data_IF_735227004493
#
_entry.id   IF_735227004493
#
_cell.length_a   1.000
_cell.length_b   1.000
_cell.length_c   1.000
_cell.angle_alpha   90.00
_cell.angle_beta   90.00
_cell.angle_gamma   90.00
#
_symmetry.space_group_name_H-M   'P 1'
#
loop_
_entity.id
_entity.type
_entity.pdbx_description
1 polymer ?
#
# COMPACT_ATOMS: atom_id res chain seq x y z
N UNK A 1 46.92 -47.80 71.54
CA UNK A 1 46.40 -48.75 71.68
C UNK A 1 44.68 -48.62 72.19
N UNK A 2 43.76 -49.15 71.47
CA UNK A 2 42.62 -48.72 72.12
C UNK A 2 41.97 -48.64 71.54
N UNK A 3 40.55 -49.44 70.69
CA UNK A 3 39.45 -49.63 69.63
C UNK A 3 38.25 -48.36 70.40
N UNK A 4 37.33 -47.59 69.46
CA UNK A 4 36.06 -48.08 69.75
C UNK A 4 34.96 -47.78 68.50
N UNK A 5 33.82 -48.59 67.89
CA UNK A 5 33.63 -48.59 67.10
C UNK A 5 32.12 -48.08 67.76
N UNK A 6 31.21 -47.25 66.89
CA UNK A 6 29.72 -47.30 67.17
C UNK A 6 29.25 -46.25 65.98
N UNK A 7 28.49 -46.64 64.98
CA UNK A 7 27.11 -47.35 64.77
C UNK A 7 26.04 -46.12 64.13
N UNK A 8 25.30 -46.08 63.49
CA UNK A 8 24.29 -46.01 62.94
C UNK A 8 23.92 -44.14 62.87
N UNK A 9 23.37 -43.82 61.81
CA UNK A 9 22.02 -43.82 61.06
C UNK A 9 21.87 -42.90 59.65
N UNK A 10 20.91 -43.10 58.91
CA UNK A 10 21.19 -42.11 57.27
C UNK A 10 20.26 -40.80 57.34
N UNK A 11 20.27 -40.04 56.64
CA UNK A 11 19.50 -39.02 56.69
C UNK A 11 18.89 -39.25 54.73
N UNK A 12 17.71 -39.61 54.35
CA UNK A 12 17.52 -39.79 53.28
C UNK A 12 16.69 -38.75 53.05
N UNK A 13 17.37 -37.60 52.41
CA UNK A 13 16.51 -36.05 51.47
C UNK A 13 15.80 -36.70 50.10
N UNK A 14 14.59 -36.19 50.78
CA UNK A 14 13.24 -36.38 49.51
C UNK A 14 13.22 -35.03 48.94
N UNK A 15 13.40 -35.23 47.81
CA UNK A 15 13.10 -34.15 46.39
C UNK A 15 11.57 -33.87 46.59
N UNK A 16 10.92 -32.90 46.85
CA UNK A 16 9.89 -32.50 46.42
C UNK A 16 9.70 -31.86 45.33
N UNK A 17 8.82 -32.79 44.45
CA UNK A 17 8.39 -32.35 43.27
C UNK A 17 7.91 -30.96 43.24
N UNK A 18 7.62 -29.85 43.00
CA UNK A 18 6.81 -29.06 42.86
C UNK A 18 6.65 -28.93 41.09
N UNK A 19 5.37 -29.57 41.08
CA UNK A 19 4.75 -29.16 39.81
C UNK A 19 3.79 -27.63 39.21
N UNK A 20 5.41 -27.08 38.93
CA UNK A 20 4.59 -25.71 38.14
C UNK A 20 3.54 -26.14 37.03
N UNK A 21 2.40 -25.51 37.93
CA UNK A 21 1.32 -25.74 36.90
C UNK A 21 1.32 -24.54 35.62
N UNK A 22 1.68 -24.75 34.98
CA UNK A 22 1.17 -23.95 33.48
C UNK A 22 -0.21 -23.55 33.32
N UNK A 23 -0.21 -21.86 33.75
CA UNK A 23 -1.70 -21.39 33.17
C UNK A 23 -0.94 -21.39 32.32
N UNK A 24 -2.03 -21.59 31.23
CA UNK A 24 -2.15 -21.72 29.55
C UNK A 24 -2.31 -19.88 29.81
N UNK A 25 -1.59 -19.12 29.55
CA UNK A 25 -1.86 -17.64 28.94
C UNK A 25 -2.66 -17.73 27.20
N UNK A 26 -3.99 -17.60 27.67
CA UNK A 26 -4.77 -17.10 26.71
C UNK A 26 -4.05 -16.64 25.72
N UNK A 27 -3.03 -16.82 24.87
CA UNK A 27 -3.14 -15.79 23.82
C UNK A 27 -4.73 -15.58 22.83
N UNK A 28 -4.56 -14.04 22.97
CA UNK A 28 -5.55 -13.68 22.10
C UNK A 28 -4.64 -13.76 20.62
N UNK A 29 -5.35 -15.09 20.47
CA UNK A 29 -5.61 -15.51 18.39
C UNK A 29 -6.32 -14.50 18.49
N UNK A 30 -6.22 -13.01 17.92
CA UNK A 30 -7.41 -12.28 16.99
C UNK A 30 -7.98 -13.90 16.24
N UNK A 31 -9.11 -13.96 16.35
CA UNK A 31 -9.72 -14.74 15.33
C UNK A 31 -10.11 -14.40 13.74
N UNK A 32 -8.99 -14.37 13.34
CA UNK A 32 -8.61 -13.27 11.70
C UNK A 32 -9.82 -13.99 10.88
N UNK A 33 -10.95 -13.15 11.38
CA UNK A 33 -12.32 -14.05 10.47
C UNK A 33 -11.86 -13.73 9.02
N UNK A 34 -11.87 -15.27 8.27
CA UNK A 34 -12.04 -14.72 6.72
C UNK A 34 -13.03 -13.99 6.02
N UNK A 35 -12.78 -13.55 4.76
CA UNK A 35 -14.22 -12.56 4.22
C UNK A 35 -14.08 -12.77 2.83
N UNK A 36 -15.21 -12.45 2.09
CA UNK A 36 -15.29 -12.67 0.81
C UNK A 36 -14.74 -11.31 0.45
N UNK A 37 -14.42 -11.16 -0.49
CA UNK A 37 -13.84 -9.93 -1.58
C UNK A 37 -14.05 -10.29 -3.00
N UNK A 38 -14.73 -9.25 -3.76
CA UNK A 38 -14.58 -9.28 -5.26
C UNK A 38 -13.55 -8.83 -5.69
N UNK A 39 -12.08 -9.09 -5.91
CA UNK A 39 -10.76 -8.52 -6.16
C UNK A 39 -11.19 -8.14 -7.44
N UNK A 40 -10.45 -7.19 -7.92
CA UNK A 40 -9.92 -6.75 -9.70
C UNK A 40 -8.54 -6.68 -9.85
N UNK A 41 -7.77 -6.67 -10.69
CA UNK A 41 -6.42 -6.41 -11.21
C UNK A 41 -6.44 -5.18 -11.27
N UNK A 42 -5.20 -4.59 -10.75
CA UNK A 42 -4.33 -3.35 -10.76
C UNK A 42 -2.95 -2.87 -11.08
N UNK A 43 -2.90 -2.35 -12.64
CA UNK A 43 -1.75 -2.66 -13.06
C UNK A 43 -0.50 -1.91 -12.41
N UNK A 44 -0.84 -0.67 -11.66
CA UNK A 44 0.29 0.47 -11.44
C UNK A 44 0.30 0.32 -9.97
N UNK A 45 1.83 0.37 -9.25
CA UNK A 45 2.16 0.74 -8.08
C UNK A 45 1.61 1.84 -7.69
N UNK A 46 1.33 1.75 -6.30
CA UNK A 46 1.13 2.94 -5.40
C UNK A 46 1.01 2.67 -3.79
N UNK A 47 1.09 3.63 -3.37
CA UNK A 47 1.00 3.67 -2.04
C UNK A 47 0.84 4.47 -1.37
N UNK A 48 -0.88 5.10 -0.35
CA UNK A 48 -1.47 6.09 0.03
C UNK A 48 -0.44 6.39 1.70
N UNK A 49 0.05 5.30 1.86
CA UNK A 49 0.81 5.47 3.22
C UNK A 49 2.48 5.70 2.94
N UNK A 50 2.84 5.56 1.78
CA UNK A 50 4.22 5.94 1.21
C UNK A 50 5.17 4.92 1.45
N UNK A 51 4.96 3.65 1.40
CA UNK A 51 5.76 2.25 1.23
C UNK A 51 6.45 2.63 -0.39
N UNK A 52 8.22 1.86 -0.24
CA UNK A 52 8.80 2.42 -1.27
C UNK A 52 8.50 0.86 -2.17
N UNK A 53 7.99 1.28 -3.31
CA UNK A 53 7.62 0.28 -4.82
C UNK A 53 9.27 -0.58 -4.96
N UNK A 54 10.08 0.49 -5.32
CA UNK A 54 11.10 -0.11 -5.24
C UNK A 54 12.21 -0.97 -4.24
N UNK A 55 11.72 -1.04 -2.82
CA UNK A 55 11.85 -1.98 -1.47
C UNK A 55 10.99 -3.40 -1.49
N UNK A 56 9.59 -3.18 -2.29
CA UNK A 56 9.19 -4.24 -1.76
C UNK A 56 8.81 -5.20 -3.31
N UNK A 57 7.60 -5.92 -3.44
CA UNK A 57 7.55 -6.92 -4.31
C UNK A 57 6.13 -6.27 -4.50
N UNK A 58 6.00 -5.01 -5.28
CA UNK A 58 5.29 -4.62 -6.42
C UNK A 58 3.81 -5.74 -7.17
N UNK A 59 4.60 -7.09 -7.40
CA UNK A 59 3.35 -7.88 -7.80
C UNK A 59 2.81 -8.75 -6.96
N UNK A 60 2.70 -8.20 -5.46
CA UNK A 60 1.95 -8.86 -4.40
C UNK A 60 1.84 -7.76 -3.80
N UNK A 61 1.01 -7.14 -3.93
CA UNK A 61 0.16 -5.87 -3.52
C UNK A 61 -1.26 -5.67 -3.50
N UNK A 62 -1.94 -4.91 -2.03
CA UNK A 62 -3.51 -5.02 -1.77
C UNK A 62 -3.58 -3.64 -1.74
N UNK A 63 -5.18 -3.02 -2.74
CA UNK A 63 -5.17 -2.01 -2.46
C UNK A 63 -6.81 -1.93 -2.26
N UNK A 64 -6.71 -1.94 -0.72
CA UNK A 64 -8.20 -2.24 -0.06
C UNK A 64 -9.19 -0.82 -0.40
N UNK A 65 -10.10 -0.47 0.18
CA UNK A 65 -10.95 0.54 0.00
C UNK A 65 -11.15 1.22 1.43
N UNK A 66 -10.69 0.62 2.30
CA UNK A 66 -10.38 0.91 3.58
C UNK A 66 -8.89 1.61 3.85
N UNK A 67 -8.87 2.53 4.50
CA UNK A 67 -7.60 2.80 5.23
C UNK A 67 -6.62 1.88 5.66
N UNK A 68 -5.34 1.98 5.39
CA UNK A 68 -4.28 1.09 5.83
C UNK A 68 -3.88 1.24 7.38
N UNK A 69 -3.73 -0.25 7.72
CA UNK A 69 -3.57 -0.09 9.48
C UNK A 69 -1.82 -0.58 9.87
N UNK A 70 -2.01 -0.08 11.02
CA UNK A 70 -1.05 -0.23 11.92
C UNK A 70 -0.23 -1.32 11.83
N UNK A 71 -1.20 -2.54 11.90
CA UNK A 71 -1.00 -4.02 12.53
C UNK A 71 -1.52 -4.83 11.13
N UNK A 72 -2.19 -4.37 10.66
CA UNK A 72 -2.65 -5.68 9.53
C UNK A 72 -2.35 -5.44 8.21
N UNK A 73 -0.70 -5.36 7.80
CA UNK A 73 -0.64 -5.11 6.59
C UNK A 73 -0.35 -6.25 5.85
N UNK A 74 0.04 -7.33 5.98
CA UNK A 74 -0.27 -8.60 5.46
C UNK A 74 -1.55 -9.19 5.47
N UNK A 75 -1.93 -9.63 4.06
CA UNK A 75 -2.98 -10.54 4.15
C UNK A 75 -2.53 -11.37 3.09
N UNK A 76 -3.46 -12.92 3.41
CA UNK A 76 -3.33 -13.45 2.83
C UNK A 76 -4.61 -13.83 1.57
N UNK A 77 -5.06 -14.17 0.02
CA UNK A 77 -5.82 -13.97 -0.34
C UNK A 77 -5.81 -15.24 -1.20
N UNK A 78 -7.31 -16.24 -1.23
CA UNK A 78 -7.53 -17.38 -1.84
C UNK A 78 -8.11 -17.52 -2.66
N UNK A 79 -7.86 -17.90 -4.09
CA UNK A 79 -8.80 -18.63 -5.07
C UNK A 79 -8.84 -20.03 -5.06
N UNK A 80 -9.68 -20.97 -5.27
CA UNK A 80 -10.10 -22.01 -5.31
C UNK A 80 -8.58 -22.90 -4.45
N UNK A 81 -8.30 -23.59 -4.73
CA UNK A 81 -7.03 -24.49 -4.33
C UNK A 81 -5.06 -23.11 -4.26
N UNK A 82 -4.80 -22.03 -4.67
CA UNK A 82 -4.35 -20.87 -5.38
C UNK A 82 -4.28 -20.34 -3.66
N UNK A 83 -3.29 -19.83 -3.35
CA UNK A 83 -3.20 -18.45 -2.27
C UNK A 83 -1.67 -17.49 -2.51
N UNK A 84 -2.34 -16.43 -2.41
CA UNK A 84 -1.01 -15.15 -2.05
C UNK A 84 -1.00 -14.72 -1.42
N UNK A 85 0.24 -14.16 -0.59
CA UNK A 85 0.17 -13.48 0.11
C UNK A 85 0.59 -12.00 0.00
N UNK A 86 -0.01 -11.09 0.07
CA UNK A 86 -0.02 -9.34 -0.10
C UNK A 86 -0.12 -8.34 1.02
N UNK A 87 0.86 -7.58 0.37
CA UNK A 87 0.75 -6.44 1.11
C UNK A 87 -0.43 -4.75 1.00
N UNK A 88 -0.84 -4.86 2.09
CA UNK A 88 -2.35 -4.11 1.62
C UNK A 88 -1.04 -2.92 2.48
N UNK A 89 -1.07 -1.81 1.26
CA UNK A 89 0.01 -0.69 1.65
C UNK A 89 -0.76 0.71 0.59
N UNK A 90 -1.99 0.50 0.49
CA UNK A 90 -2.80 1.41 -0.27
C UNK A 90 -4.25 1.39 -0.12
N UNK A 91 -4.86 2.41 -0.68
CA UNK A 91 -6.28 2.76 -0.50
C UNK A 91 -6.68 2.66 -2.29
N UNK A 92 -7.52 1.92 -2.16
CA UNK A 92 -8.35 2.06 -3.65
C UNK A 92 -9.74 3.00 -3.25
N UNK A 93 -10.23 3.56 -4.51
CA UNK A 93 -11.54 4.44 -4.80
C UNK A 93 -12.64 3.68 -4.31
N UNK A 94 -12.52 2.67 -3.45
CA UNK A 94 -13.84 1.65 -3.45
C UNK A 94 -14.29 0.17 -3.76
N UNK A 95 -12.96 -0.20 -4.28
CA UNK A 95 -12.98 -1.07 -4.79
C UNK A 95 -11.83 -2.31 -3.94
N UNK A 96 -11.48 -3.75 -3.85
CA UNK A 96 -10.65 -4.42 -3.53
C UNK A 96 -9.71 -4.53 -4.77
N UNK A 97 -8.38 -3.45 -4.67
CA UNK A 97 -7.71 -4.34 -5.68
C UNK A 97 -6.84 -4.90 -5.45
N UNK A 98 -6.18 -5.64 -6.52
CA UNK A 98 -4.71 -6.26 -6.12
C UNK A 98 -3.50 -6.13 -7.38
N UNK A 99 -2.30 -6.17 -7.27
CA UNK A 99 -1.68 -6.01 -8.12
C UNK A 99 -1.91 -6.96 -9.51
N UNK A 100 -1.62 -6.49 -10.51
CA UNK A 100 -2.31 -8.05 -11.86
C UNK A 100 -1.44 -8.91 -12.12
N UNK A 101 -0.40 -9.38 -11.67
CA UNK A 101 0.16 -10.54 -11.53
C UNK A 101 -0.31 -11.58 -10.38
N UNK A 102 -0.47 -10.99 -9.15
CA UNK A 102 -1.44 -11.54 -8.22
C UNK A 102 -2.96 -12.07 -8.82
N UNK A 103 -3.56 -11.07 -9.22
CA UNK A 103 -4.62 -11.25 -9.63
C UNK A 103 -4.82 -12.39 -10.47
N UNK A 104 -3.87 -12.37 -11.64
CA UNK A 104 -3.84 -13.33 -12.94
C UNK A 104 -2.95 -14.78 -12.65
N UNK A 105 -2.73 -14.90 -11.51
CA UNK A 105 -1.66 -15.98 -11.00
C UNK A 105 -3.09 -16.60 -10.37
N UNK A 106 -3.75 -15.97 -9.36
CA UNK A 106 -4.90 -16.66 -8.40
C UNK A 106 -5.66 -16.83 -9.31
N UNK A 107 -6.05 -16.38 -10.43
CA UNK A 107 -7.23 -16.90 -11.42
C UNK A 107 -6.76 -17.80 -12.31
N UNK A 108 -5.69 -18.02 -13.04
CA UNK A 108 -5.11 -18.81 -14.02
C UNK A 108 -4.37 -19.79 -13.83
N UNK A 109 -3.39 -18.99 -12.60
CA UNK A 109 -2.49 -20.14 -12.63
C UNK A 109 -1.19 -19.82 -12.90
N UNK A 110 -0.55 -18.51 -13.78
CA UNK A 110 0.17 -18.06 -14.32
C UNK A 110 0.45 -16.72 -14.18
N UNK A 111 1.88 -16.04 -14.12
CA UNK A 111 1.86 -14.74 -14.18
C UNK A 111 1.63 -13.74 -15.15
N UNK A 112 1.15 -12.57 -14.32
CA UNK A 112 0.59 -12.05 -15.49
C UNK A 112 1.41 -11.88 -17.10
N UNK A 113 2.82 -12.08 -16.45
CA UNK A 113 3.56 -11.53 -17.77
C UNK A 113 3.96 -13.04 -18.87
N UNK A 114 3.52 -13.76 -18.32
CA UNK A 114 3.69 -15.05 -18.93
C UNK A 114 2.42 -15.76 -19.76
N UNK A 115 0.98 -15.11 -19.64
CA UNK A 115 0.18 -15.78 -19.76
C UNK A 115 -1.56 -14.58 -19.42
N UNK A 116 -0.89 -13.48 -19.37
CA UNK A 116 -1.82 -12.65 -19.02
C UNK A 116 -3.49 -12.57 -19.60
N UNK A 117 -4.30 -12.56 -18.68
CA UNK A 117 -6.09 -12.82 -18.70
C UNK A 117 -6.51 -11.45 -18.88
N UNK A 118 -7.21 -10.82 -19.60
CA UNK A 118 -8.45 -9.83 -19.61
C UNK A 118 -9.58 -10.50 -18.76
N UNK A 119 -9.85 -9.78 -17.61
CA UNK A 119 -10.54 -10.13 -16.58
C UNK A 119 -11.62 -8.73 -16.04
N UNK A 120 -12.45 -9.10 -15.02
CA UNK A 120 -12.62 -8.22 -13.82
C UNK A 120 -12.92 -8.85 -12.54
N UNK A 121 -14.15 -8.34 -11.59
CA UNK A 121 -14.08 -8.74 -10.16
C UNK A 121 -14.46 -10.20 -10.09
N UNK A 122 -13.34 -10.91 -9.55
CA UNK A 122 -13.44 -12.18 -9.03
C UNK A 122 -13.54 -12.65 -7.09
N UNK A 123 -14.81 -13.23 -6.86
CA UNK A 123 -14.97 -13.65 -5.36
C UNK A 123 -13.58 -14.40 -4.67
N UNK A 124 -12.99 -13.75 -4.23
CA UNK A 124 -12.07 -14.64 -3.55
C UNK A 124 -12.12 -14.46 -2.00
N UNK A 125 -11.35 -15.51 -0.92
CA UNK A 125 -11.43 -15.21 0.53
C UNK A 125 -10.53 -14.27 0.91
N UNK A 126 -10.71 -13.70 1.57
CA UNK A 126 -9.17 -13.00 2.15
C UNK A 126 -9.22 -12.96 4.02
N UNK A 127 -7.98 -12.43 4.71
CA UNK A 127 -7.81 -12.84 5.56
C UNK A 127 -6.27 -12.13 6.07
N UNK A 128 -6.69 -11.52 7.42
CA UNK A 128 -5.31 -10.77 7.67
C UNK A 128 -4.56 -11.77 8.71
N UNK A 129 -3.41 -11.97 8.29
CA UNK A 129 -2.05 -12.58 8.74
C UNK A 129 -1.15 -11.98 9.04
N UNK A 130 -0.05 -13.13 10.10
CA UNK A 130 0.76 -12.48 10.61
C UNK A 130 1.63 -11.92 9.46
N UNK A 131 2.76 -10.63 9.57
CA UNK A 131 3.39 -10.08 9.00
C UNK A 131 4.94 -11.07 8.47
N UNK A 132 5.48 -12.21 9.41
CA UNK A 132 5.80 -12.92 8.53
C UNK A 132 5.79 -13.67 7.42
N UNK A 133 4.63 -14.04 6.99
CA UNK A 133 4.06 -14.36 6.19
C UNK A 133 4.35 -13.70 4.69
N UNK A 134 4.44 -12.11 4.95
CA UNK A 134 4.54 -11.18 4.28
C UNK A 134 6.19 -10.79 3.95
N UNK A 135 6.98 -11.10 4.84
CA UNK A 135 8.33 -11.21 5.03
C UNK A 135 9.46 -11.05 3.70
N UNK A 136 9.08 -11.93 3.31
CA UNK A 136 9.97 -12.12 1.65
C UNK A 136 9.41 -11.25 0.58
N UNK A 137 8.59 -10.07 1.22
CA UNK A 137 7.80 -9.65 0.07
C UNK A 137 8.51 -8.03 0.32
N UNK A 138 9.24 -7.89 1.48
CA UNK A 138 10.15 -7.21 2.27
C UNK A 138 11.39 -6.85 1.29
N UNK A 139 12.16 -6.35 0.89
CA UNK A 139 13.55 -6.37 0.55
C UNK A 139 14.43 -5.76 1.47
N UNK A 140 14.29 -4.64 2.54
CA UNK A 140 14.58 -4.17 3.71
C UNK A 140 16.03 -5.21 4.69
N UNK A 141 16.62 -4.86 5.04
CA UNK A 141 17.13 -5.47 6.24
C UNK A 141 16.18 -5.92 7.15
N UNK A 142 16.14 -7.22 7.84
CA UNK A 142 14.92 -7.55 8.63
C UNK A 142 13.24 -7.53 8.07
N UNK A 143 13.11 -7.43 7.11
CA UNK A 143 11.75 -6.97 6.57
C UNK A 143 11.08 -5.77 7.26
N UNK A 144 11.69 -5.14 7.59
CA UNK A 144 11.03 -3.67 7.95
C UNK A 144 9.96 -2.66 6.87
N UNK A 145 9.36 -2.47 7.16
CA UNK A 145 8.60 -1.61 6.09
C UNK A 145 8.99 -0.40 5.66
N UNK A 146 9.77 -0.45 4.41
CA UNK A 146 10.03 1.17 3.97
C UNK A 146 9.45 1.97 3.76
N UNK A 147 9.38 3.24 4.31
CA UNK A 147 8.51 4.06 4.04
C UNK A 147 9.06 5.62 4.02
N UNK A 148 8.72 6.32 2.82
CA UNK A 148 9.14 7.32 2.35
C UNK A 148 9.27 8.46 3.65
N UNK A 149 10.46 8.99 4.09
CA UNK A 149 10.89 9.79 5.41
C UNK A 149 10.07 11.61 4.90
N UNK A 150 9.69 11.86 3.78
CA UNK A 150 9.12 12.74 3.44
C UNK A 150 7.80 12.46 3.39
N UNK A 151 6.67 11.38 2.97
CA UNK A 151 5.69 11.40 2.60
C UNK A 151 4.57 10.45 3.34
N UNK A 152 5.51 9.74 4.32
CA UNK A 152 4.92 8.91 5.49
C UNK A 152 4.27 9.25 6.47
N UNK A 153 4.11 10.43 7.00
CA UNK A 153 5.05 10.86 8.41
C UNK A 153 3.13 10.77 9.28
N UNK A 154 2.71 11.00 8.43
CA UNK A 154 1.05 11.16 9.15
C UNK A 154 0.93 10.05 9.46
N UNK A 155 0.79 8.61 8.64
CA UNK A 155 0.32 7.47 8.75
C UNK A 155 1.68 6.26 9.94
N UNK A 156 3.02 7.21 10.13
CA UNK A 156 3.96 6.60 11.07
C UNK A 156 3.45 6.96 12.42
N UNK A 157 3.33 8.25 12.49
CA UNK A 157 3.34 8.95 13.64
C UNK A 157 1.54 8.16 14.30
N UNK A 158 1.04 7.76 13.47
CA UNK A 158 -0.61 7.43 14.29
C UNK A 158 0.11 5.91 14.77
N UNK A 159 0.66 5.34 13.66
CA UNK A 159 0.84 4.03 14.12
C UNK A 159 2.03 4.00 15.24
N UNK A 160 3.01 4.89 15.65
CA UNK A 160 3.81 5.04 17.13
C UNK A 160 3.38 5.59 18.07
N UNK A 161 1.93 6.12 17.73
CA UNK A 161 0.98 6.52 18.85
C UNK A 161 0.16 5.59 19.42
N UNK A 162 0.17 4.52 18.72
CA UNK A 162 -0.27 2.93 19.19
C UNK A 162 0.34 2.17 19.66
N UNK A 163 0.07 2.18 20.85
CA UNK A 163 0.98 0.75 22.16
C UNK A 163 0.98 -0.15 21.15
N UNK A 164 2.46 -1.17 20.58
CA UNK A 164 2.37 -2.72 20.15
C UNK A 164 2.02 -2.25 19.00
N UNK A 165 1.63 -1.39 17.88
CA UNK A 165 1.75 -1.62 16.68
C UNK A 165 2.63 -2.48 15.89
N UNK A 166 2.70 -3.15 15.06
CA UNK A 166 3.35 -3.52 14.07
C UNK A 166 4.33 -2.91 13.29
N UNK A 167 3.86 -1.90 12.82
CA UNK A 167 4.27 -0.88 11.75
C UNK A 167 5.48 0.08 12.94
N UNK A 168 5.00 0.71 13.88
CA UNK A 168 5.70 1.17 15.16
C UNK A 168 7.01 0.89 15.39
N UNK A 169 6.85 -0.85 15.47
CA UNK A 169 7.86 -1.21 15.83
C UNK A 169 8.94 -1.61 14.66
N UNK A 170 8.73 -2.05 13.45
CA UNK A 170 8.94 -2.36 12.16
C UNK A 170 9.08 -1.63 10.64
N UNK A 171 9.56 -0.60 11.20
CA UNK A 171 9.63 0.59 10.11
C UNK A 171 11.02 1.31 9.76
N UNK A 172 10.98 1.45 8.13
CA UNK A 172 12.67 1.93 8.02
C UNK A 172 12.05 3.70 7.29
N UNK A 173 12.78 4.21 7.93
CA UNK A 173 12.68 5.32 6.69
C UNK A 173 13.65 5.66 5.56
N UNK A 174 13.29 6.20 4.10
CA UNK A 174 14.16 6.41 3.16
C UNK A 174 13.82 8.23 3.02
N UNK A 175 15.27 8.38 2.18
CA UNK A 175 14.88 9.89 1.74
C UNK A 175 14.41 9.75 0.32
N UNK A 176 13.46 8.89 -0.12
CA UNK A 176 13.07 8.66 -1.07
C UNK A 176 11.93 9.34 -1.21
N UNK A 177 11.56 10.56 -2.44
CA UNK A 177 10.21 11.26 -2.25
C UNK A 177 8.72 10.78 -2.74
N UNK A 178 9.04 9.33 -3.73
CA UNK A 178 8.04 9.19 -3.80
C UNK A 178 7.65 7.71 -3.74
N UNK A 179 6.78 6.80 -3.81
CA UNK A 179 6.46 5.24 -3.92
C UNK A 179 6.57 4.94 -5.01
N UNK A 180 6.57 5.11 -6.23
CA UNK A 180 7.41 4.70 -7.51
C UNK A 180 8.66 4.78 -7.58
N UNK A 181 9.57 5.67 -6.49
CA UNK A 181 10.78 5.42 -6.34
C UNK A 181 11.80 6.43 -7.71
N UNK A 182 10.94 6.95 -8.06
CA UNK A 182 11.67 7.82 -9.00
C UNK A 182 12.25 9.64 -9.12
N UNK A 183 11.83 9.99 -7.32
CA UNK A 183 12.44 10.87 -6.97
C UNK A 183 13.09 10.87 -5.62
N UNK A 184 13.95 11.49 -5.31
CA UNK A 184 14.74 11.15 -3.76
C UNK A 184 16.07 11.19 -3.81
N UNK A 185 16.99 10.92 -2.69
CA UNK A 185 17.79 10.06 -2.56
C UNK A 185 17.60 8.90 -1.70
N UNK A 186 18.33 7.83 -2.11
CA UNK A 186 18.10 6.56 -1.44
C UNK A 186 18.89 6.54 -0.16
N UNK A 187 18.63 6.95 1.09
CA UNK A 187 19.61 7.51 2.19
C UNK A 187 18.54 6.91 3.46
N UNK A 188 18.78 6.02 4.01
CA UNK A 188 18.38 5.92 5.47
C UNK A 188 17.97 6.92 6.65
N UNK A 189 17.34 7.57 6.81
CA UNK A 189 16.80 8.47 7.99
C UNK A 189 16.77 8.02 9.63
N UNK A 190 16.67 8.75 10.18
CA UNK A 190 16.39 8.69 11.77
C UNK A 190 15.66 9.12 12.22
N UNK A 191 14.18 8.93 12.99
CA UNK A 191 13.46 9.51 13.66
C UNK A 191 13.41 9.54 15.28
N UNK A 192 14.14 10.83 15.75
CA UNK A 192 13.86 10.71 17.46
C UNK A 192 12.14 11.45 17.78
N UNK A 193 11.46 9.99 17.58
CA UNK A 193 10.12 10.30 18.29
C UNK A 193 9.58 9.57 19.61
N UNK A 194 9.50 10.25 20.56
CA UNK A 194 8.11 11.38 20.43
C UNK A 194 8.78 13.05 19.93
N UNK A 195 9.71 13.32 20.75
CA UNK A 195 9.99 14.71 20.41
C UNK A 195 10.15 15.51 19.28
N UNK A 196 10.67 14.58 17.86
CA UNK A 196 10.74 15.19 16.82
C UNK A 196 9.61 14.53 15.68
N UNK A 197 8.64 15.23 14.78
CA UNK A 197 7.45 14.78 14.02
C UNK A 197 8.26 14.58 12.22
N UNK A 198 9.95 14.91 12.30
CA UNK A 198 9.97 15.42 11.13
C UNK A 198 11.75 14.83 11.55
N UNK A 199 11.93 13.46 10.37
CA UNK A 199 12.89 12.51 10.20
C UNK A 199 14.27 13.18 9.85
N UNK A 200 15.35 13.25 10.15
CA UNK A 200 16.39 13.09 9.94
C UNK A 200 16.85 12.29 8.84
N UNK A 201 17.63 13.09 7.85
CA UNK A 201 18.37 12.31 7.18
C UNK A 201 19.86 12.82 6.56
N UNK A 202 20.95 12.14 6.22
CA UNK A 202 21.64 12.45 5.83
C UNK A 202 22.10 13.69 4.35
N UNK A 203 21.20 13.78 3.60
CA UNK A 203 20.75 15.14 2.53
C UNK A 203 19.95 15.47 3.46
N UNK A 204 19.40 16.47 2.59
CA UNK A 204 18.22 17.63 2.45
C UNK A 204 16.99 16.56 2.52
N UNK A 205 15.82 16.44 3.54
CA UNK A 205 14.72 15.69 3.12
C UNK A 205 14.08 16.09 2.22
N UNK A 206 13.19 15.29 1.45
CA UNK A 206 12.59 15.86 0.05
C UNK A 206 12.78 16.65 -1.11
N UNK A 207 14.31 16.62 -1.10
CA UNK A 207 14.56 17.15 -2.47
C UNK A 207 13.99 15.71 -3.74
N UNK A 208 13.47 16.65 -4.38
CA UNK A 208 12.64 15.81 -5.74
C UNK A 208 14.33 15.33 -6.84
N UNK A 209 15.42 14.85 -6.84
CA UNK A 209 16.31 14.53 -7.33
C UNK A 209 15.61 13.65 -8.00
N UNK A 210 16.45 12.60 -9.22
CA UNK A 210 16.20 12.20 -9.90
C UNK A 210 16.59 11.02 -10.01
N UNK A 211 15.48 9.75 -9.23
CA UNK A 211 16.26 8.27 -8.51
C UNK A 211 15.99 7.70 -9.60
N UNK A 212 17.74 7.54 -10.02
CA UNK A 212 17.51 6.40 -11.19
C UNK A 212 17.97 4.76 -10.79
N UNK A 213 18.12 4.41 -9.81
CA UNK A 213 18.15 3.53 -8.68
C UNK A 213 16.90 2.71 -8.44
N UNK A 214 16.73 1.21 -8.96
CA UNK A 214 15.82 0.34 -8.45
C UNK A 214 14.77 1.21 -8.86
N UNK A 215 14.56 0.58 -10.46
CA UNK A 215 12.97 1.63 -10.99
C UNK A 215 11.98 0.24 -10.47
N UNK A 216 10.68 1.23 -10.16
CA UNK A 216 10.02 0.40 -10.47
C UNK A 216 8.63 -0.16 -11.31
N UNK A 217 8.62 -1.71 -11.69
CA UNK A 217 8.02 -1.79 -12.79
C UNK A 217 6.66 -2.06 -12.91
N UNK A 218 5.27 -1.31 -13.22
CA UNK A 218 4.28 -1.98 -13.95
C UNK A 218 3.84 -3.32 -14.86
N UNK A 219 2.92 -3.88 -14.82
CA UNK A 219 2.62 -4.77 -15.58
C UNK A 219 1.07 -4.50 -16.21
N UNK A 220 1.21 -3.63 -17.33
CA UNK A 220 0.26 -3.04 -18.01
C UNK A 220 -0.73 -4.37 -18.27
N UNK A 221 -2.14 -3.84 -18.17
CA UNK A 221 -3.35 -4.76 -18.24
C UNK A 221 -3.87 -4.22 -19.37
N UNK A 222 -4.61 -5.30 -20.05
CA UNK A 222 -4.24 -6.73 -20.20
C UNK A 222 -3.48 -7.48 -21.07
N UNK A 223 -2.17 -6.41 -21.05
CA UNK A 223 -1.46 -7.15 -22.19
C UNK A 223 -0.32 -7.91 -21.46
N UNK A 224 -0.02 -7.58 -20.37
CA UNK A 224 1.30 -8.47 -19.49
C UNK A 224 2.31 -7.86 -19.56
N UNK A 225 2.29 -6.49 -20.57
CA UNK A 225 3.89 -5.95 -20.57
C UNK A 225 4.61 -5.16 -19.17
N UNK A 226 5.48 -5.66 -19.17
CA UNK A 226 6.16 -4.74 -18.09
C UNK A 226 6.57 -3.03 -18.54
N UNK A 227 6.40 -2.27 -17.88
CA UNK A 227 6.02 -1.20 -18.22
C UNK A 227 6.75 -0.13 -16.57
N UNK A 228 7.68 0.63 -16.88
CA UNK A 228 8.39 1.78 -16.24
C UNK A 228 7.36 2.72 -15.59
N UNK A 229 7.37 2.54 -14.27
CA UNK A 229 6.25 3.57 -13.32
C UNK A 229 6.61 4.99 -13.22
N UNK A 230 5.43 5.52 -13.47
CA UNK A 230 5.80 6.73 -14.10
C UNK A 230 6.30 7.29 -15.38
N UNK A 231 6.67 6.30 -15.86
CA UNK A 231 6.90 6.82 -18.11
C UNK A 231 5.68 7.34 -18.57
N UNK A 232 5.92 8.21 -19.57
CA UNK A 232 5.25 8.51 -20.40
C UNK A 232 3.89 7.41 -21.39
N UNK A 233 2.48 7.82 -21.49
CA UNK A 233 1.85 6.81 -22.25
C UNK A 233 2.35 6.24 -22.96
N UNK A 234 3.01 4.54 -23.18
CA UNK A 234 3.85 4.22 -24.42
C UNK A 234 2.47 4.20 -25.50
N UNK A 235 1.98 5.21 -26.72
CA UNK A 235 1.12 4.91 -27.67
C UNK A 235 1.78 3.79 -28.45
N UNK A 236 0.89 2.76 -28.56
CA UNK A 236 0.82 1.59 -29.50
C UNK A 236 1.24 1.88 -30.88
N UNK A 237 2.72 1.37 -31.13
CA UNK A 237 3.44 1.47 -32.56
C UNK A 237 2.36 0.88 -33.17
N UNK A 238 1.18 1.11 -34.24
CA UNK A 238 0.97 0.31 -34.94
C UNK A 238 -0.76 1.01 -35.32
N UNK A 239 -1.06 1.90 -34.34
CA UNK A 239 -2.39 2.55 -34.93
C UNK A 239 -1.88 3.81 -35.68
N UNK A 240 -2.42 4.49 -36.97
CA UNK A 240 -2.36 5.46 -37.85
C UNK A 240 -2.60 6.51 -36.89
N UNK A 241 -2.10 7.55 -36.48
CA UNK A 241 -2.53 8.42 -35.93
C UNK A 241 -3.35 8.92 -37.23
N UNK A 242 -4.43 9.76 -37.08
CA UNK A 242 -4.85 10.45 -38.37
C UNK A 242 -4.45 11.77 -38.49
N UNK A 243 -3.99 12.39 -39.96
CA UNK A 243 -3.45 13.43 -40.00
C UNK A 243 -4.28 14.23 -39.47
N UNK A 244 -3.58 15.68 -38.34
CA UNK A 244 -4.26 16.74 -38.25
C UNK A 244 -5.28 17.26 -39.61
N UNK A 245 -6.26 17.46 -39.04
CA UNK A 245 -7.24 18.01 -39.93
C UNK A 245 -6.83 19.50 -40.95
N UNK A 246 -6.86 19.81 -42.01
CA UNK A 246 -6.53 21.16 -42.09
C UNK A 246 -7.23 22.65 -41.58
N UNK A 247 -6.58 23.16 -41.08
CA UNK A 247 -7.17 24.51 -40.44
C UNK A 247 -8.02 25.14 -41.55
N UNK A 248 -9.07 25.51 -41.53
CA UNK A 248 -9.51 26.32 -42.80
C UNK A 248 -8.76 27.91 -42.70
N UNK A 249 -8.67 28.00 -44.30
CA UNK A 249 -7.80 29.52 -44.07
C UNK A 249 -8.85 30.50 -43.65
N UNK A 250 -8.45 31.56 -43.33
CA UNK A 250 -9.45 32.97 -42.85
C UNK A 250 -9.30 33.21 -44.10
N UNK A 251 -10.20 33.84 -44.95
CA UNK A 251 -10.79 34.60 -46.48
C UNK A 251 -10.80 35.94 -45.51
N UNK A 252 -10.07 36.65 -45.85
CA UNK A 252 -10.65 38.50 -45.99
C UNK A 252 -11.53 39.04 -46.74
N UNK A 253 -12.35 39.65 -46.37
CA UNK A 253 -13.17 40.37 -46.96
C UNK A 253 -13.76 41.60 -46.24
N UNK A 254 -13.36 42.32 -46.35
CA UNK A 254 -14.03 43.63 -45.52
C UNK A 254 -15.16 44.12 -46.95
N UNK A 255 -16.49 44.59 -46.44
CA UNK A 255 -16.60 45.41 -46.32
C UNK A 255 -18.55 45.60 -46.49
N UNK A 256 -18.69 46.98 -45.56
CA UNK A 256 -20.51 47.62 -45.38
C UNK A 256 -21.52 47.19 -45.05
N UNK A 257 -22.22 47.73 -44.22
CA UNK A 257 -23.31 48.38 -44.10
C UNK A 257 -24.40 48.28 -42.72
N UNK A 258 -23.78 48.88 -42.15
CA UNK A 258 -25.41 49.13 -40.82
C UNK A 258 -26.78 49.57 -41.54
N UNK A 259 -27.89 48.42 -40.72
CA UNK A 259 -29.03 48.38 -41.08
C UNK A 259 -30.14 46.96 -40.47
N UNK A 260 -30.68 46.69 -39.52
CA UNK A 260 -31.04 47.37 -38.60
C UNK A 260 -32.39 46.31 -38.46
N UNK A 261 -32.33 46.38 -36.94
CA UNK A 261 -34.06 45.64 -36.27
C UNK A 261 -34.26 44.32 -36.61
N UNK A 262 -34.50 43.34 -35.52
CA UNK A 262 -35.81 43.28 -34.33
C UNK A 262 -35.09 42.59 -33.27
N UNK A 263 -35.03 43.21 -31.79
CA UNK A 263 -35.41 42.40 -30.68
C UNK A 263 -37.04 41.72 -30.97
N UNK A 264 -37.31 40.51 -29.75
CA UNK A 264 -37.18 40.81 -28.52
C UNK A 264 -37.05 39.19 -27.83
N UNK A 265 -36.42 39.08 -26.90
CA UNK A 265 -37.68 38.68 -25.15
C UNK A 265 -37.20 37.30 -25.26
N UNK A 266 -36.34 36.56 -24.59
CA UNK A 266 -36.92 35.96 -23.11
C UNK A 266 -35.44 35.53 -22.16
N UNK A 267 -35.55 36.12 -21.03
CA UNK A 267 -35.51 35.89 -19.67
C UNK A 267 -34.31 34.67 -19.09
N UNK A 268 -33.28 35.58 -18.27
CA UNK A 268 -32.16 35.02 -17.52
C UNK A 268 -33.39 34.63 -16.24
N UNK A 269 -32.84 33.50 -15.97
CA UNK A 269 -32.96 32.74 -14.28
C UNK A 269 -31.84 32.27 -13.64
N UNK A 270 -30.96 33.48 -12.76
CA UNK A 270 -30.02 33.29 -12.01
C UNK A 270 -31.02 32.39 -10.64
N UNK A 271 -30.28 31.78 -9.93
CA UNK A 271 -30.47 30.99 -8.72
C UNK A 271 -29.21 31.25 -7.89
N UNK A 272 -29.38 32.14 -6.95
CA UNK A 272 -28.39 32.51 -5.65
C UNK A 272 -29.60 32.21 -4.63
N UNK A 273 -29.18 31.70 -3.87
CA UNK A 273 -29.51 32.33 -2.25
C UNK A 273 -29.39 30.56 -1.71
N UNK A 274 -28.24 30.19 -0.74
CA UNK A 274 -27.82 31.08 0.78
C UNK A 274 -28.53 30.22 1.82
N UNK A 275 -28.26 29.51 2.52
CA UNK A 275 -28.04 29.70 4.07
C UNK A 275 -29.29 29.31 4.89
N UNK A 276 -29.40 28.39 5.97
CA UNK A 276 -29.49 28.66 7.31
C UNK A 276 -28.76 27.40 8.66
N UNK A 277 -28.24 27.28 8.66
CA UNK A 277 -27.55 26.67 10.04
C UNK A 277 -28.86 26.65 11.00
N UNK A 278 -29.23 25.77 12.46
CA UNK A 278 -29.55 26.01 13.74
C UNK A 278 -30.35 25.17 14.01
N UNK A 279 -29.66 23.59 15.00
CA UNK A 279 -30.19 23.20 16.11
C UNK A 279 -31.65 22.65 16.17
N UNK A 280 -31.81 21.30 16.76
CA UNK A 280 -32.39 20.70 18.24
C UNK A 280 -32.13 19.63 17.89
N UNK A 281 -31.30 18.92 19.37
CA UNK A 281 -31.28 18.37 20.53
C UNK A 281 -32.76 17.27 20.31
N UNK A 282 -33.07 16.41 20.90
CA UNK A 282 -33.52 15.45 21.98
C UNK A 282 -32.54 14.13 21.47
#
# INVERSE_FOLDING_TARGET
MLFSLHSLLPLLASPALVLAASIPRSDSSSSSSSTTVWATPHDSYSSSVGVLGCKVNTNRVAYWPDSVDCNNICVSLQYQDRQVYLLRVDQSQGAHDISYDAWNYLYTGYSATKKPFAGGPVAMTTQNVDMSNCASLIHTKGSKLPLSAANSMNFLASCLEQENSWVGSNYVLYNILDSICTLGQDQTCTLDWPNANQPSCPGTLGVPDALKTDPVWNIQYPSGDKVLAGAPPTVPTGVPVPAPAPTPAADADDENGARGLTCPDSLLWISILSLISIFYIL
#
